data_IF_699847992681
#
_entry.id   IF_699847992681
#
_cell.length_a   1.000
_cell.length_b   1.000
_cell.length_c   1.000
_cell.angle_alpha   90.00
_cell.angle_beta   90.00
_cell.angle_gamma   90.00
#
_symmetry.space_group_name_H-M   'P 1'
#
loop_
_entity.id
_entity.type
_entity.pdbx_description
1 polymer ?
#
# COMPACT_ATOMS: atom_id res chain seq x y z
N UNK A 1 1.08 -21.15 -18.66
CA UNK A 1 0.87 -20.51 -18.01
C UNK A 1 0.10 -19.45 -17.81
N UNK A 2 -0.68 -19.12 -19.41
CA UNK A 2 -1.28 -18.04 -19.32
C UNK A 2 -2.91 -19.06 -18.77
N UNK A 3 -3.13 -20.46 -19.37
CA UNK A 3 -3.87 -21.00 -19.08
C UNK A 3 -3.90 -21.18 -17.20
N UNK A 4 -3.41 -21.04 -16.23
CA UNK A 4 -2.87 -21.21 -14.88
C UNK A 4 -3.42 -19.84 -14.58
N UNK A 5 -3.27 -18.44 -14.89
CA UNK A 5 -3.56 -17.16 -14.77
C UNK A 5 -5.35 -17.06 -14.83
N UNK A 6 -5.60 -17.64 -15.67
CA UNK A 6 -6.94 -17.23 -16.27
C UNK A 6 -7.99 -17.91 -15.00
N UNK A 7 -7.49 -18.95 -14.40
CA UNK A 7 -8.58 -20.02 -13.46
C UNK A 7 -8.52 -19.31 -12.19
N UNK A 8 -7.10 -18.94 -11.81
CA UNK A 8 -7.62 -18.79 -10.52
C UNK A 8 -8.07 -17.10 -10.29
N UNK A 9 -7.69 -16.14 -11.13
CA UNK A 9 -8.22 -15.04 -11.24
C UNK A 9 -9.88 -14.99 -11.30
N UNK A 10 -10.44 -15.63 -12.79
CA UNK A 10 -12.31 -15.70 -12.61
C UNK A 10 -12.14 -16.37 -10.73
N UNK A 11 -11.60 -17.19 -10.37
CA UNK A 11 -12.07 -17.64 -9.18
C UNK A 11 -11.80 -16.97 -8.26
N UNK A 12 -11.23 -15.95 -7.79
CA UNK A 12 -11.04 -14.96 -6.97
C UNK A 12 -11.99 -13.42 -7.20
N UNK A 13 -11.76 -13.53 -8.96
CA UNK A 13 -13.09 -12.62 -9.22
C UNK A 13 -14.70 -12.88 -8.73
N UNK A 14 -15.20 -14.06 -8.54
CA UNK A 14 -16.70 -14.48 -8.33
C UNK A 14 -16.62 -14.58 -6.81
N UNK A 15 -15.49 -14.88 -6.41
CA UNK A 15 -15.61 -15.22 -4.99
C UNK A 15 -15.83 -13.52 -4.15
N UNK A 16 -14.86 -12.37 -4.71
CA UNK A 16 -14.75 -11.24 -4.60
C UNK A 16 -16.05 -10.77 -4.99
N UNK A 17 -16.63 -10.62 -6.31
CA UNK A 17 -18.29 -10.82 -6.28
C UNK A 17 -19.48 -11.20 -5.57
N UNK A 18 -19.27 -12.06 -4.66
CA UNK A 18 -20.57 -12.85 -3.79
C UNK A 18 -20.27 -12.06 -2.51
N UNK A 19 -18.79 -11.67 -2.28
CA UNK A 19 -18.63 -11.66 -0.89
C UNK A 19 -19.00 -9.53 -0.78
N UNK A 20 -17.97 -8.95 -1.32
CA UNK A 20 -17.90 -7.47 -1.70
C UNK A 20 -19.21 -6.69 -0.87
N UNK A 21 -20.13 -7.46 -1.79
CA UNK A 21 -21.24 -6.05 -1.21
C UNK A 21 -21.74 -6.03 0.58
N UNK A 22 -21.26 -7.39 1.06
CA UNK A 22 -21.74 -7.56 2.57
C UNK A 22 -20.70 -6.82 3.39
N UNK A 23 -19.41 -6.31 2.72
CA UNK A 23 -18.58 -5.39 3.89
C UNK A 23 -19.07 -3.82 3.95
N UNK A 24 -19.49 -3.50 5.04
CA UNK A 24 -19.25 -1.82 5.30
C UNK A 24 -18.53 -1.04 5.07
N UNK A 25 -17.34 -1.45 4.90
CA UNK A 25 -16.03 -0.63 5.26
C UNK A 25 -15.84 0.01 3.66
N UNK A 26 -15.37 0.95 3.17
CA UNK A 26 -15.27 1.49 1.98
C UNK A 26 -13.31 1.30 1.70
N UNK A 27 -12.63 1.24 2.34
CA UNK A 27 -11.23 1.53 2.51
C UNK A 27 -11.00 0.77 1.95
N UNK A 28 -8.99 0.88 1.75
CA UNK A 28 -8.19 -0.22 0.99
C UNK A 28 -7.48 -1.48 1.80
N UNK A 29 -7.65 -1.10 2.93
CA UNK A 29 -7.30 -2.21 3.82
C UNK A 29 -8.15 -3.41 3.73
N UNK A 30 -9.67 -3.11 4.34
CA UNK A 30 -10.26 -3.41 4.86
C UNK A 30 -11.61 -3.79 4.19
N UNK A 31 -11.60 -2.75 3.56
CA UNK A 31 -13.07 -2.84 2.56
C UNK A 31 -12.97 -3.34 0.79
N UNK A 32 -14.28 -2.49 0.35
CA UNK A 32 -14.38 -3.05 -0.90
C UNK A 32 -13.34 -2.27 -2.21
N UNK A 33 -12.54 -1.14 -1.99
CA UNK A 33 -11.61 -0.46 -2.38
C UNK A 33 -10.63 -1.27 -2.86
N UNK A 34 -10.95 -2.34 -1.84
CA UNK A 34 -9.24 -2.90 -2.73
C UNK A 34 -10.17 -4.10 -4.01
N UNK A 35 -10.99 -4.56 -4.20
CA UNK A 35 -11.75 -5.20 -4.60
C UNK A 35 -12.44 -4.53 -6.22
N UNK A 36 -12.83 -3.10 -6.63
CA UNK A 36 -12.73 -2.51 -7.48
C UNK A 36 -10.73 -2.34 -7.75
N UNK A 37 -10.06 -2.24 -7.26
CA UNK A 37 -8.03 -1.78 -7.62
C UNK A 37 -8.04 -3.51 -8.28
N UNK A 38 -8.38 -4.63 -7.74
CA UNK A 38 -8.33 -6.07 -8.20
C UNK A 38 -8.80 -6.22 -9.11
N UNK A 39 -10.33 -5.71 -9.99
CA UNK A 39 -10.69 -5.45 -10.85
C UNK A 39 -9.59 -4.29 -12.00
N UNK A 40 -9.85 -3.46 -11.64
CA UNK A 40 -8.99 -2.65 -12.93
C UNK A 40 -7.28 -3.31 -13.39
N UNK A 41 -6.65 -3.52 -11.82
CA UNK A 41 -5.21 -4.64 -11.87
C UNK A 41 -5.26 -5.54 -12.69
N UNK A 42 -6.10 -6.66 -13.30
CA UNK A 42 -6.83 -7.91 -14.25
C UNK A 42 -7.16 -7.08 -15.35
N UNK A 43 -7.61 -6.17 -15.82
CA UNK A 43 -7.57 -5.92 -17.05
C UNK A 43 -7.45 -4.49 -17.23
N UNK A 44 -6.05 -3.93 -17.40
CA UNK A 44 -5.56 -2.53 -16.94
C UNK A 44 -6.06 -2.12 -18.40
N UNK A 45 -6.16 -2.51 -19.65
CA UNK A 45 -6.82 -1.99 -21.00
C UNK A 45 -8.22 -1.76 -21.05
N UNK A 46 -8.97 -2.37 -20.46
CA UNK A 46 -10.51 -2.25 -19.97
C UNK A 46 -11.52 -3.36 -21.23
N UNK A 47 -10.34 -4.05 -21.69
CA UNK A 47 -10.56 -4.84 -22.88
C UNK A 47 -12.14 -5.92 -22.55
N UNK A 48 -12.32 -6.14 -21.62
CA UNK A 48 -13.51 -6.93 -20.41
C UNK A 48 -14.54 -6.11 -20.28
N UNK A 49 -15.71 -5.78 -21.06
CA UNK A 49 -16.71 -4.79 -20.81
C UNK A 49 -17.48 -4.86 -19.96
N UNK A 50 -17.62 -6.49 -19.20
CA UNK A 50 -18.45 -7.08 -18.04
C UNK A 50 -17.48 -6.56 -17.51
N UNK A 51 -16.68 -7.12 -17.01
CA UNK A 51 -15.43 -6.82 -15.85
C UNK A 51 -15.41 -5.67 -15.50
N UNK A 52 -15.72 -4.08 -16.48
CA UNK A 52 -15.65 -3.06 -16.11
C UNK A 52 -16.84 -2.31 -16.00
N UNK A 53 -17.49 -2.81 -16.44
CA UNK A 53 -18.97 -2.79 -16.01
C UNK A 53 -19.24 -3.23 -14.48
N UNK A 54 -19.00 -4.32 -13.98
CA UNK A 54 -18.88 -4.72 -12.03
C UNK A 54 -17.56 -3.92 -11.19
N UNK A 55 -16.81 -4.00 -11.86
CA UNK A 55 -15.60 -2.57 -11.27
C UNK A 55 -16.04 -1.41 -11.07
N UNK A 56 -16.81 -0.60 -12.07
CA UNK A 56 -17.78 0.66 -11.96
C UNK A 56 -19.06 0.42 -10.80
N UNK A 57 -19.61 -0.81 -11.13
CA UNK A 57 -20.89 -0.95 -10.08
C UNK A 57 -20.19 -0.68 -8.68
N UNK A 58 -19.07 -1.78 -8.15
CA UNK A 58 -18.48 -1.10 -6.80
C UNK A 58 -18.16 0.01 -6.85
N UNK A 59 -17.49 1.23 -7.61
CA UNK A 59 -17.21 2.11 -7.40
C UNK A 59 -18.29 3.30 -7.39
N UNK A 60 -19.63 3.09 -7.50
CA UNK A 60 -20.71 3.63 -7.36
C UNK A 60 -21.06 3.22 -5.57
N UNK A 61 -21.13 2.31 -5.46
CA UNK A 61 -21.35 1.31 -4.49
C UNK A 61 -20.82 1.76 -3.15
N UNK A 62 -19.59 2.18 -3.35
CA UNK A 62 -18.64 2.66 -2.62
C UNK A 62 -18.92 4.69 -2.29
N UNK A 63 -18.97 4.44 -3.19
CA UNK A 63 -19.10 6.19 -2.99
C UNK A 63 -20.76 6.56 -2.34
N UNK A 64 -21.51 5.63 -2.91
CA UNK A 64 -22.86 5.74 -1.80
C UNK A 64 -22.73 5.82 -0.74
N UNK A 65 -21.77 4.94 -0.16
CA UNK A 65 -21.59 4.37 1.07
C UNK A 65 -21.04 5.53 1.90
N UNK A 66 -20.43 6.29 1.88
CA UNK A 66 -19.69 7.22 2.44
C UNK A 66 -20.95 8.57 2.40
N UNK A 67 -20.77 8.38 4.12
CA UNK A 67 -21.11 9.09 4.71
C UNK A 67 -20.82 9.88 6.07
N UNK A 68 -21.73 10.54 6.84
CA UNK A 68 -20.85 10.99 8.05
C UNK A 68 -20.31 9.69 9.13
N UNK A 69 -20.49 8.69 9.21
CA UNK A 69 -20.51 7.78 10.11
C UNK A 69 -19.07 6.91 9.48
N UNK A 70 -19.06 7.24 7.68
CA UNK A 70 -17.84 6.19 7.57
C UNK A 70 -16.25 6.92 8.04
N UNK A 71 -15.56 5.77 8.68
CA UNK A 71 -13.90 5.79 8.99
C UNK A 71 -13.41 7.10 8.40
N UNK A 72 -12.31 8.36 8.33
CA UNK A 72 -11.99 8.53 8.05
C UNK A 72 -10.59 7.73 7.27
N UNK A 73 -10.40 6.71 8.15
CA UNK A 73 -8.59 6.16 7.67
C UNK A 73 -8.63 5.42 5.92
N UNK A 74 -7.40 5.13 6.09
CA UNK A 74 -6.57 4.51 4.57
C UNK A 74 -7.61 3.02 4.48
N UNK A 75 -7.64 2.40 6.08
CA UNK A 75 -7.89 0.83 6.18
C UNK A 75 -9.47 0.86 5.31
N UNK A 76 -10.05 0.98 6.88
CA UNK A 76 -11.48 0.84 6.24
C UNK A 76 -12.30 2.48 5.51
N UNK A 77 -11.67 3.67 5.65
CA UNK A 77 -12.71 4.46 5.10
C UNK A 77 -12.44 5.73 4.09
N UNK A 78 -12.96 6.58 4.45
CA UNK A 78 -12.23 7.78 3.23
C UNK A 78 -11.36 7.90 2.39
N UNK A 79 -10.62 7.88 3.52
CA UNK A 79 -9.26 8.47 2.88
C UNK A 79 -8.45 6.81 1.87
N UNK A 80 -9.23 5.72 2.08
CA UNK A 80 -8.58 4.75 1.52
C UNK A 80 -9.66 5.35 -0.11
N UNK A 81 -10.79 4.72 0.15
CA UNK A 81 -11.28 5.08 -1.37
C UNK A 81 -10.94 6.14 -2.20
N UNK A 82 -10.88 7.38 -1.25
CA UNK A 82 -9.94 8.87 -2.60
C UNK A 82 -9.18 8.55 -2.79
N UNK A 83 -8.07 7.13 -2.37
CA UNK A 83 -6.99 7.11 -2.77
C UNK A 83 -7.20 6.60 -3.99
N UNK A 84 -8.36 5.40 -3.62
CA UNK A 84 -8.29 4.61 -5.07
C UNK A 84 -8.53 5.18 -6.09
N UNK A 85 -9.44 6.07 -6.19
CA UNK A 85 -9.96 7.03 -7.45
C UNK A 85 -9.13 7.90 -7.68
N UNK A 86 -8.06 8.41 -7.13
CA UNK A 86 -7.22 9.34 -7.27
C UNK A 86 -5.72 8.61 -8.53
N UNK A 87 -5.78 7.48 -7.76
CA UNK A 87 -5.03 6.10 -9.06
C UNK A 87 -5.64 5.33 -9.59
N UNK A 88 -7.35 5.22 -10.20
CA UNK A 88 -8.08 4.79 -10.94
C UNK A 88 -7.87 5.56 -12.09
N UNK A 89 -8.00 7.19 -12.12
CA UNK A 89 -8.30 8.60 -12.61
C UNK A 89 -6.45 8.66 -13.51
N UNK A 90 -5.63 8.54 -12.37
CA UNK A 90 -3.90 8.38 -12.94
C UNK A 90 -3.61 7.22 -13.53
N UNK A 91 -3.78 6.24 -13.32
CA UNK A 91 -3.18 4.99 -14.35
C UNK A 91 -4.10 4.41 -14.98
N UNK A 92 -5.27 4.50 -15.16
CA UNK A 92 -6.61 3.92 -15.49
C UNK A 92 -7.50 4.97 -16.95
N UNK A 93 -7.20 6.08 -16.38
CA UNK A 93 -7.88 7.11 -17.36
C UNK A 93 -9.86 6.94 -16.87
N UNK A 94 -9.88 7.05 -15.80
CA UNK A 94 -11.07 7.70 -15.32
C UNK A 94 -11.47 8.46 -15.84
N UNK A 95 -12.28 9.00 -16.49
CA UNK A 95 -12.58 11.02 -16.78
C UNK A 95 -13.32 11.21 -15.65
N UNK A 96 -13.64 10.73 -14.47
CA UNK A 96 -14.40 11.07 -13.56
C UNK A 96 -13.34 12.59 -12.68
N UNK A 97 -14.13 13.21 -12.24
CA UNK A 97 -13.49 14.29 -11.40
C UNK A 97 -13.53 13.96 -9.97
N UNK A 98 -12.45 13.51 -9.65
CA UNK A 98 -12.34 13.01 -8.40
C UNK A 98 -12.15 14.43 -7.27
N UNK A 99 -12.35 15.65 -7.40
CA UNK A 99 -12.12 16.84 -6.68
C UNK A 99 -13.94 17.08 -6.51
N UNK A 100 -14.72 16.58 -7.54
CA UNK A 100 -16.35 16.95 -7.89
C UNK A 100 -16.93 15.64 -6.45
N UNK A 101 -16.46 14.35 -6.77
CA UNK A 101 -16.70 13.14 -6.08
C UNK A 101 -16.10 13.43 -4.19
N UNK A 102 -15.50 13.96 -4.13
CA UNK A 102 -14.92 14.18 -3.19
C UNK A 102 -15.04 15.21 -1.74
N UNK A 103 -15.78 16.34 -2.88
CA UNK A 103 -15.58 17.54 -2.09
C UNK A 103 -16.40 17.69 -0.71
N UNK A 104 -17.34 16.99 -0.57
CA UNK A 104 -18.12 16.89 0.76
C UNK A 104 -17.10 16.35 1.63
N UNK A 105 -16.33 15.56 1.47
CA UNK A 105 -15.94 14.36 2.65
C UNK A 105 -14.67 15.06 3.10
N UNK A 106 -13.97 15.88 2.15
CA UNK A 106 -12.89 16.38 2.25
C UNK A 106 -12.52 17.54 3.56
N UNK A 107 -13.71 18.28 4.33
CA UNK A 107 -13.63 18.91 4.75
C UNK A 107 -13.40 18.66 6.38
N UNK A 108 -14.30 17.08 6.65
CA UNK A 108 -14.37 16.23 7.68
C UNK A 108 -12.48 15.32 7.65
N UNK A 109 -11.47 15.15 6.40
CA UNK A 109 -10.47 14.40 6.32
C UNK A 109 -9.70 15.91 7.28
N UNK A 110 -9.57 17.24 6.67
CA UNK A 110 -9.10 18.25 6.97
C UNK A 110 -9.16 18.45 8.66
N UNK A 111 -10.26 18.29 9.30
CA UNK A 111 -10.78 18.60 10.22
C UNK A 111 -9.97 17.49 11.55
N UNK A 112 -10.08 16.18 10.86
CA UNK A 112 -9.36 15.37 11.67
C UNK A 112 -7.81 15.76 11.54
N UNK A 113 -6.96 16.23 10.87
CA UNK A 113 -5.40 16.55 10.44
C UNK A 113 -5.65 17.82 11.74
N UNK A 114 -6.50 18.47 11.26
CA UNK A 114 -6.34 20.18 11.90
C UNK A 114 -6.66 19.99 13.56
N UNK A 115 -8.14 19.52 14.03
CA UNK A 115 -8.58 19.96 14.51
C UNK A 115 -8.77 18.57 15.83
N UNK A 116 -8.72 17.29 15.54
CA UNK A 116 -8.48 15.75 16.54
C UNK A 116 -7.49 15.37 16.43
N UNK A 117 -5.87 15.80 17.25
CA UNK A 117 -5.19 15.43 17.17
C UNK A 117 -5.00 13.83 17.02
N UNK A 118 -4.93 12.62 16.33
CA UNK A 118 -5.23 11.23 15.75
C UNK A 118 -4.36 10.70 16.96
N UNK A 119 -4.54 9.69 17.29
CA UNK A 119 -3.41 8.87 18.62
C UNK A 119 -2.75 8.16 17.68
N UNK A 120 -3.35 7.52 16.38
CA UNK A 120 -2.44 6.36 15.98
C UNK A 120 -1.90 6.79 14.46
N UNK A 121 -0.44 6.27 14.32
CA UNK A 121 0.39 7.03 13.28
C UNK A 121 0.59 6.06 12.05
N UNK A 122 -0.02 5.03 12.25
CA UNK A 122 0.15 3.88 11.26
C UNK A 122 -0.19 4.41 9.67
N UNK A 123 0.04 3.60 8.46
CA UNK A 123 -0.67 3.92 6.99
C UNK A 123 -2.36 3.53 7.70
N UNK A 124 -2.57 2.27 8.02
CA UNK A 124 -4.50 1.51 8.36
C UNK A 124 -5.33 2.50 8.67
N UNK A 125 -4.95 2.93 9.86
CA UNK A 125 -5.65 3.71 10.86
C UNK A 125 -5.18 5.58 11.23
N UNK A 126 -4.29 5.47 10.67
CA UNK A 126 -3.53 6.95 11.43
C UNK A 126 -2.92 7.99 10.44
N UNK A 127 -2.15 8.98 11.12
CA UNK A 127 -1.77 9.79 10.57
C UNK A 127 -1.26 9.18 8.97
N UNK A 128 -0.19 9.04 9.27
CA UNK A 128 0.44 8.44 7.56
C UNK A 128 -1.13 8.16 6.85
N UNK A 129 -1.35 7.61 7.32
CA UNK A 129 -2.96 6.63 6.00
C UNK A 129 -3.52 8.17 5.29
N UNK A 130 -3.55 9.30 6.25
CA UNK A 130 -4.02 10.94 5.77
C UNK A 130 -3.67 11.43 5.27
N UNK A 131 -1.76 11.27 5.97
CA UNK A 131 -0.97 12.12 4.77
C UNK A 131 -0.47 11.69 3.37
N UNK A 132 -0.83 9.83 3.48
CA UNK A 132 -0.82 9.93 2.03
C UNK A 132 -2.06 10.03 1.42
N UNK A 133 -2.74 10.28 1.84
CA UNK A 133 -4.33 10.85 1.14
C UNK A 133 -3.82 12.42 0.58
N UNK A 134 -3.62 13.17 1.06
CA UNK A 134 -3.41 14.47 0.76
C UNK A 134 -2.69 14.82 -0.18
N UNK A 135 -1.50 13.34 -0.23
CA UNK A 135 -0.29 13.48 -1.07
C UNK A 135 -0.80 13.52 -2.60
N UNK A 136 -1.55 12.13 -2.73
CA UNK A 136 -2.17 11.53 -3.65
C UNK A 136 -3.34 12.76 -4.40
N UNK A 137 -4.14 13.44 -3.39
CA UNK A 137 -4.89 14.79 -3.95
C UNK A 137 -3.82 15.92 -4.20
N UNK A 138 -2.46 16.03 -3.89
CA UNK A 138 -2.22 17.14 -4.42
C UNK A 138 -1.48 16.90 -5.78
N UNK A 139 -1.12 15.43 -6.00
CA UNK A 139 -0.60 14.91 -7.35
C UNK A 139 -1.41 14.30 -8.30
N UNK A 140 -3.13 15.16 -8.06
CA UNK A 140 -3.59 14.61 -8.73
C UNK A 140 -3.45 15.14 -9.99
N UNK A 141 -3.97 13.99 -11.89
CA UNK A 141 -4.16 14.32 -13.01
C UNK A 141 -4.57 15.42 -13.29
N UNK A 142 -6.09 15.97 -12.34
CA UNK A 142 -6.46 17.17 -12.68
C UNK A 142 -6.30 17.88 -11.78
N UNK A 143 -5.26 18.62 -11.92
CA UNK A 143 -4.87 19.89 -10.59
C UNK A 143 -6.22 20.64 -9.96
N UNK A 144 -6.21 20.69 -8.95
CA UNK A 144 -7.46 21.18 -7.97
C UNK A 144 -7.29 22.62 -7.74
N UNK A 145 -7.75 23.71 -7.40
CA UNK A 145 -7.66 25.21 -7.57
C UNK A 145 -6.26 25.58 -6.73
N UNK A 146 -5.17 26.46 -6.99
CA UNK A 146 -4.41 26.60 -6.67
C UNK A 146 -4.31 26.59 -4.86
N UNK A 147 -5.53 27.30 -4.51
CA UNK A 147 -5.53 27.34 -2.78
C UNK A 147 -5.74 26.15 -2.30
N UNK A 148 -6.63 24.99 -2.75
CA UNK A 148 -6.35 23.86 -2.15
C UNK A 148 -5.52 22.92 -2.70
N UNK A 149 -5.07 23.02 -3.37
CA UNK A 149 -3.73 22.25 -3.76
C UNK A 149 -2.39 22.41 -2.56
N UNK A 150 -2.55 23.97 -2.19
CA UNK A 150 -2.04 24.85 -1.03
C UNK A 150 -2.26 23.93 0.23
N UNK A 151 -3.56 23.93 0.76
CA UNK A 151 -4.10 23.28 1.56
C UNK A 151 -3.66 21.46 1.51
N UNK A 152 -3.80 20.73 0.52
CA UNK A 152 -3.49 19.71 0.54
C UNK A 152 -2.08 19.08 1.15
N UNK A 153 -1.18 20.08 0.51
CA UNK A 153 0.29 20.27 1.39
C UNK A 153 0.69 20.49 2.28
N UNK A 154 -0.11 21.42 3.02
CA UNK A 154 0.02 21.92 4.32
C UNK A 154 -0.15 20.69 5.30
N UNK A 155 -1.68 20.00 4.57
CA UNK A 155 -2.18 19.11 5.56
C UNK A 155 -1.26 17.80 6.11
N UNK A 156 -0.17 17.35 4.57
CA UNK A 156 0.76 16.06 4.47
C UNK A 156 1.54 16.26 5.00
N UNK A 157 1.79 18.53 5.84
CA UNK A 157 3.27 18.29 6.33
C UNK A 157 2.52 18.41 7.56
N UNK A 158 1.10 18.78 8.36
CA UNK A 158 0.60 18.72 9.16
C UNK A 158 0.71 17.41 9.84
N UNK A 159 0.59 16.10 8.55
CA UNK A 159 0.98 14.67 9.55
C UNK A 159 2.39 14.36 9.68
N UNK A 160 3.02 15.30 9.21
CA UNK A 160 4.56 14.49 9.73
C UNK A 160 4.90 15.64 10.93
N UNK A 161 4.09 16.83 11.18
CA UNK A 161 4.51 16.86 12.45
C UNK A 161 3.77 16.06 13.63
N UNK A 162 2.60 15.95 13.37
CA UNK A 162 2.31 14.57 14.48
C UNK A 162 2.15 13.40 14.26
N UNK A 163 3.38 13.21 13.61
CA UNK A 163 4.23 11.84 13.68
C UNK A 163 5.46 11.94 14.36
N UNK A 164 5.91 13.69 14.38
CA UNK A 164 7.26 13.73 14.91
C UNK A 164 7.15 13.70 16.52
N UNK A 165 5.59 14.35 16.56
CA UNK A 165 5.35 14.43 18.08
C UNK A 165 4.92 13.43 18.80
N UNK A 166 4.50 12.35 18.15
CA UNK A 166 3.77 10.99 18.76
C UNK A 166 5.35 10.39 18.92
N UNK A 167 6.29 10.36 18.46
CA UNK A 167 7.72 9.74 18.08
C UNK A 167 8.10 10.29 19.20
N UNK A 168 8.51 11.60 19.62
CA UNK A 168 8.89 11.86 20.80
C UNK A 168 8.52 11.43 22.46
N UNK A 169 6.90 11.60 22.21
CA UNK A 169 6.33 11.21 23.23
C UNK A 169 6.17 9.56 23.37
N UNK A 170 7.28 8.80 22.62
CA UNK A 170 7.23 7.33 22.67
C UNK A 170 5.74 6.93 22.78
N UNK A 171 4.72 7.51 21.82
CA UNK A 171 3.53 6.79 21.30
C UNK A 171 3.48 5.57 20.20
N UNK A 172 4.37 5.76 19.47
CA UNK A 172 4.74 5.03 18.24
C UNK A 172 5.39 3.77 19.06
N UNK A 173 4.80 2.52 18.55
CA UNK A 173 5.20 1.13 19.20
C UNK A 173 6.52 1.43 18.23
N UNK A 174 7.82 0.66 18.70
CA UNK A 174 9.40 0.63 17.83
C UNK A 174 9.28 -0.75 17.36
N UNK A 175 8.46 -1.97 17.71
CA UNK A 175 8.12 -3.12 17.80
C UNK A 175 7.48 -3.95 16.73
N UNK A 176 6.64 -2.74 15.78
CA UNK A 176 5.96 -3.45 14.89
C UNK A 176 6.69 -2.90 14.13
N UNK A 177 6.96 -3.76 12.93
CA UNK A 177 7.51 -3.38 11.67
C UNK A 177 6.98 -3.59 10.42
N UNK A 178 5.59 -3.91 10.44
CA UNK A 178 5.01 -3.82 9.71
C UNK A 178 4.72 -2.56 8.62
N UNK A 179 4.28 -3.12 7.24
CA UNK A 179 3.36 -1.62 6.29
C UNK A 179 2.58 -1.22 6.53
N UNK A 180 1.65 -1.60 7.16
CA UNK A 180 -0.12 -1.26 7.09
C UNK A 180 -0.38 -0.58 8.81
N UNK A 181 0.71 -1.29 9.84
CA UNK A 181 0.68 -0.52 11.39
C UNK A 181 1.38 -0.60 11.64
N UNK A 182 2.90 -0.80 12.02
CA UNK A 182 3.93 -0.29 12.54
C UNK A 182 5.14 1.23 11.83
N UNK A 183 6.00 1.26 11.89
CA UNK A 183 7.11 2.09 11.29
C UNK A 183 7.60 1.74 10.09
N UNK A 184 7.20 0.69 9.63
CA UNK A 184 7.77 0.82 7.98
C UNK A 184 7.03 1.47 7.27
N UNK A 185 5.63 1.33 7.41
CA UNK A 185 4.52 2.00 6.83
C UNK A 185 5.19 4.02 7.35
N UNK A 186 5.16 4.47 8.13
CA UNK A 186 5.64 5.77 8.56
C UNK A 186 6.57 5.78 7.56
N UNK A 187 7.62 5.26 7.92
CA UNK A 187 9.09 5.54 7.25
C UNK A 187 8.68 5.71 5.21
N UNK A 188 8.06 4.71 4.86
CA UNK A 188 7.22 4.58 3.25
C UNK A 188 6.64 5.74 2.98
N UNK A 189 5.60 6.54 3.84
CA UNK A 189 4.86 7.47 4.45
C UNK A 189 6.49 8.73 4.03
N UNK A 190 6.96 8.73 5.18
CA UNK A 190 8.15 10.21 5.07
C UNK A 190 8.99 10.28 4.06
N UNK A 191 9.53 8.86 3.65
CA UNK A 191 10.47 8.69 2.24
C UNK A 191 10.17 9.25 1.20
N UNK A 192 8.50 9.43 1.00
CA UNK A 192 8.03 10.14 -0.14
C UNK A 192 7.52 11.51 -0.02
N UNK A 193 7.35 12.40 0.84
CA UNK A 193 7.52 13.43 1.47
C UNK A 193 8.74 13.94 1.35
N UNK A 194 10.16 13.38 1.58
CA UNK A 194 10.84 13.83 1.29
C UNK A 194 11.72 13.72 -0.10
N UNK A 195 11.16 12.49 -1.21
CA UNK A 195 11.07 13.14 -2.45
C UNK A 195 10.31 14.05 -3.27
N UNK A 196 9.97 14.80 -2.38
CA UNK A 196 9.02 15.78 -2.68
C UNK A 196 9.85 16.97 -2.29
N UNK A 197 10.64 16.96 -1.56
CA UNK A 197 11.66 18.06 -1.07
C UNK A 197 10.50 18.71 0.17
N UNK A 198 9.71 18.19 0.58
CA UNK A 198 8.67 18.51 1.73
C UNK A 198 8.92 18.83 3.20
N UNK A 199 9.15 20.05 3.65
CA UNK A 199 9.72 19.81 5.17
C UNK A 199 10.84 19.76 5.54
N UNK A 200 11.66 20.13 4.68
CA UNK A 200 13.13 20.03 4.75
C UNK A 200 13.90 21.29 5.88
N UNK A 201 14.35 20.96 6.64
CA UNK A 201 15.28 19.82 6.81
C UNK A 201 14.82 18.69 8.12
N UNK A 202 13.74 19.18 8.58
CA UNK A 202 13.12 18.08 9.70
C UNK A 202 12.60 16.68 9.38
N UNK A 203 11.60 16.59 8.27
CA UNK A 203 11.16 15.42 7.49
C UNK A 203 12.49 14.32 7.04
N UNK A 204 13.82 15.00 6.94
CA UNK A 204 15.24 13.69 6.54
C UNK A 204 15.31 13.66 8.19
N UNK A 205 15.10 14.42 9.02
CA UNK A 205 16.16 14.36 10.66
C UNK A 205 15.17 13.27 11.17
N UNK A 206 13.45 13.27 11.14
CA UNK A 206 12.72 12.38 11.84
C UNK A 206 12.82 11.10 10.79
N UNK A 207 12.74 10.50 9.61
CA UNK A 207 13.22 9.93 8.85
C UNK A 207 14.73 8.92 9.15
N UNK A 208 15.43 9.38 9.26
CA UNK A 208 16.95 8.90 9.87
C UNK A 208 16.43 8.36 11.45
N UNK A 209 16.17 9.01 12.38
CA UNK A 209 15.90 8.22 13.44
C UNK A 209 14.88 7.12 13.64
N UNK A 210 13.88 6.94 12.80
CA UNK A 210 13.11 5.96 12.27
C UNK A 210 13.46 5.06 12.00
N UNK A 211 14.30 5.23 10.94
CA UNK A 211 15.12 4.37 10.33
C UNK A 211 16.29 3.70 11.28
N UNK A 212 16.95 4.29 12.09
CA UNK A 212 17.46 4.05 13.05
C UNK A 212 17.32 2.90 14.11
N UNK A 213 15.90 2.49 14.77
CA UNK A 213 15.29 2.42 15.05
C UNK A 213 14.77 1.22 14.29
N UNK A 214 14.62 0.87 13.41
CA UNK A 214 13.96 -0.40 12.91
C UNK A 214 15.46 -0.88 12.28
N UNK A 215 16.41 -0.57 12.21
CA UNK A 215 17.93 -1.48 11.93
C UNK A 215 17.94 -1.92 13.34
N UNK A 216 18.18 -1.45 14.65
CA UNK A 216 17.62 -1.59 15.50
C UNK A 216 16.66 -3.06 16.15
N UNK A 217 15.99 -2.49 15.40
CA UNK A 217 15.04 -4.04 15.66
C UNK A 217 15.06 -5.05 14.81
N UNK A 218 15.53 -4.88 13.69
CA UNK A 218 16.14 -5.84 12.76
C UNK A 218 17.52 -6.58 13.18
N UNK A 219 18.01 -6.09 14.32
CA UNK A 219 19.47 -6.65 14.76
C UNK A 219 18.93 -7.52 15.54
N UNK A 220 17.51 -7.43 16.45
CA UNK A 220 17.20 -8.49 17.13
C UNK A 220 17.35 -10.02 16.92
N UNK A 221 17.75 -10.70 17.67
CA UNK A 221 17.52 -12.42 17.52
C UNK A 221 16.74 -12.89 17.24
N UNK A 222 14.89 -11.99 17.55
CA UNK A 222 13.57 -12.55 17.60
C UNK A 222 13.11 -12.52 15.60
N UNK A 223 12.83 -14.17 15.34
CA UNK A 223 12.54 -14.40 14.55
C UNK A 223 11.35 -13.39 13.88
N UNK A 224 11.20 -12.85 12.47
CA UNK A 224 9.63 -12.70 12.32
C UNK A 224 9.60 -11.87 10.67
N UNK A 225 8.41 -12.67 10.02
CA UNK A 225 8.39 -12.37 8.33
C UNK A 225 8.20 -10.75 8.35
N UNK A 226 7.41 -10.15 9.40
CA UNK A 226 7.97 -8.77 9.12
C UNK A 226 9.79 -7.94 8.99
N UNK A 227 10.37 -8.44 9.25
CA UNK A 227 11.48 -7.66 8.78
C UNK A 227 11.66 -7.87 7.59
N UNK A 228 10.93 -8.74 6.48
CA UNK A 228 10.59 -8.39 4.94
C UNK A 228 10.77 -7.06 4.70
N UNK A 229 9.31 -6.79 5.18
CA UNK A 229 8.43 -5.16 4.79
C UNK A 229 9.92 -4.17 5.38
N UNK A 230 10.00 -4.75 7.21
CA UNK A 230 11.36 -3.44 7.10
C UNK A 230 12.54 -2.99 6.24
N UNK A 231 13.08 -4.15 5.60
CA UNK A 231 14.03 -4.53 4.61
C UNK A 231 13.73 -3.40 3.54
N UNK A 232 12.36 -4.16 2.91
CA UNK A 232 12.06 -3.92 1.57
C UNK A 232 11.46 -1.85 1.82
N UNK A 233 11.21 -1.28 2.49
CA UNK A 233 11.12 -0.26 3.19
C UNK A 233 12.45 0.74 3.26
N UNK A 234 13.17 0.27 3.98
CA UNK A 234 14.86 0.39 4.02
C UNK A 234 15.74 0.69 2.58
N UNK A 235 15.25 -0.48 2.36
CA UNK A 235 16.25 -0.46 0.46
C UNK A 235 15.68 0.43 -0.26
N UNK A 236 14.28 0.62 -0.50
CA UNK A 236 13.50 1.75 -1.27
C UNK A 236 13.31 3.15 -1.00
N UNK A 237 14.36 3.52 0.35
CA UNK A 237 14.70 4.23 0.84
C UNK A 237 15.94 5.86 0.07
N UNK A 238 14.84 6.73 -0.25
CA UNK A 238 16.45 7.32 -1.01
C UNK A 238 17.42 7.97 -0.58
N UNK A 239 17.48 8.34 0.72
CA UNK A 239 17.97 8.48 1.83
C UNK A 239 19.52 7.29 1.66
N UNK A 240 19.21 6.36 1.57
CA UNK A 240 20.22 5.39 1.36
C UNK A 240 21.07 4.94 0.13
N UNK A 241 20.37 5.95 -1.51
CA UNK A 241 20.61 6.01 -2.69
C UNK A 241 22.13 6.65 -2.43
N UNK A 242 22.20 7.82 -1.40
CA UNK A 242 23.36 8.80 -1.53
C UNK A 242 24.33 8.04 -0.65
N UNK A 243 24.12 7.10 0.07
CA UNK A 243 24.86 6.06 0.44
C UNK A 243 25.44 5.13 0.63
N UNK A 244 26.32 4.74 -0.10
CA UNK A 244 26.23 3.34 -0.69
C UNK A 244 26.89 2.08 0.33
N UNK A 245 27.96 3.08 1.57
CA UNK A 245 28.50 1.90 2.21
C UNK A 245 27.27 1.44 3.29
N UNK A 246 26.08 2.69 3.69
CA UNK A 246 25.40 2.30 4.70
C UNK A 246 24.39 0.94 4.02
N UNK A 247 23.84 1.56 2.44
CA UNK A 247 23.23 0.29 1.73
C UNK A 247 23.70 -1.18 1.79
N UNK A 248 24.93 -0.84 1.18
CA UNK A 248 25.76 -2.60 1.40
C UNK A 248 25.53 -2.76 2.65
N UNK A 249 25.90 -2.44 3.53
CA UNK A 249 25.64 -3.07 5.08
C UNK A 249 23.95 -3.51 5.61
N UNK A 250 23.26 -2.56 4.98
CA UNK A 250 21.54 -2.77 4.65
C UNK A 250 21.25 -4.27 4.03
N UNK A 251 22.42 -4.31 2.85
CA UNK A 251 21.97 -5.37 1.87
C UNK A 251 22.70 -6.79 2.46
N UNK A 252 23.64 -6.66 3.27
CA UNK A 252 24.23 -8.07 3.99
C UNK A 252 23.99 -8.38 5.16
N UNK A 253 23.32 -7.32 5.84
CA UNK A 253 22.37 -7.89 6.84
C UNK A 253 20.78 -8.65 6.76
N UNK A 254 20.53 -8.16 5.52
CA UNK A 254 19.39 -8.89 4.72
C UNK A 254 19.77 -10.17 4.29
N UNK A 255 20.89 -10.28 3.88
CA UNK A 255 21.02 -11.54 3.17
C UNK A 255 21.17 -13.02 4.42
N UNK A 256 22.21 -12.36 5.14
CA UNK A 256 22.02 -13.02 6.65
C UNK A 256 20.55 -13.47 7.21
N UNK A 257 19.85 -12.07 7.17
CA UNK A 257 18.28 -12.68 7.32
C UNK A 257 17.33 -13.62 6.70
N UNK A 258 17.72 -13.45 4.63
CA UNK A 258 17.28 -14.79 3.96
C UNK A 258 17.82 -15.78 4.79
N UNK A 259 18.71 -16.16 5.18
CA UNK A 259 19.72 -17.73 5.50
C UNK A 259 18.81 -18.13 6.76
N UNK A 260 18.35 -17.59 7.86
CA UNK A 260 17.67 -17.89 8.96
C UNK A 260 15.99 -18.04 8.20
N UNK A 261 15.80 -17.14 7.54
CA UNK A 261 14.29 -17.94 6.75
C UNK A 261 13.55 -18.59 5.62
N UNK A 262 14.96 -18.86 5.11
CA UNK A 262 14.67 -20.45 3.98
C UNK A 262 14.67 -21.28 4.85
N UNK A 263 15.03 -21.44 6.06
CA UNK A 263 14.95 -22.67 7.30
C UNK A 263 13.36 -22.57 7.75
N UNK A 264 13.04 -20.94 8.01
CA UNK A 264 11.34 -21.35 8.37
C UNK A 264 10.01 -20.79 7.28
N UNK A 265 10.17 -21.76 6.23
CA UNK A 265 9.34 -21.60 5.00
C UNK A 265 8.09 -22.07 5.74
N UNK A 266 7.81 -23.01 6.69
CA UNK A 266 6.62 -23.89 7.11
C UNK A 266 6.28 -22.82 8.21
N UNK A 267 6.48 -21.68 8.59
CA UNK A 267 6.19 -20.67 9.90
C UNK A 267 5.52 -19.73 9.12
N UNK A 268 5.35 -19.55 8.28
CA UNK A 268 4.46 -18.69 7.07
C UNK A 268 3.34 -18.42 6.65
N UNK A 269 2.55 -17.75 7.41
CA UNK A 269 1.12 -17.65 7.27
C UNK A 269 0.51 -17.60 6.13
N UNK A 270 -0.78 -17.79 5.67
CA UNK A 270 -1.19 -17.90 3.73
C UNK A 270 -1.24 -16.43 3.77
N UNK A 271 -1.89 -15.90 4.37
CA UNK A 271 -2.16 -14.51 4.35
C UNK A 271 -1.27 -13.25 3.49
N UNK A 272 0.24 -13.36 4.80
CA UNK A 272 1.31 -12.22 4.53
C UNK A 272 2.29 -13.47 3.37
N UNK A 273 2.08 -14.33 3.04
CA UNK A 273 3.02 -14.97 2.10
C UNK A 273 2.73 -14.29 1.05
N UNK A 274 1.62 -13.79 0.40
CA UNK A 274 1.67 -13.03 -0.97
C UNK A 274 2.72 -11.98 -1.28
N UNK A 275 2.44 -11.41 0.09
CA UNK A 275 2.92 -9.88 0.20
C UNK A 275 4.20 -10.27 0.43
N UNK A 276 5.07 -11.37 1.21
CA UNK A 276 6.35 -11.50 1.51
C UNK A 276 6.65 -11.83 0.30
N UNK A 277 6.28 -12.98 -0.41
CA UNK A 277 6.86 -13.15 -2.09
C UNK A 277 7.48 -12.04 -2.90
N UNK A 278 5.96 -11.25 -2.76
CA UNK A 278 5.97 -9.50 -3.73
C UNK A 278 7.02 -8.92 -3.50
N UNK A 279 7.68 -8.43 -2.02
CA UNK A 279 8.42 -7.69 -1.37
C UNK A 279 9.97 -8.26 -1.79
N UNK A 280 10.17 -9.59 -1.39
CA UNK A 280 11.51 -10.24 -1.49
C UNK A 280 11.58 -10.69 -3.57
N UNK A 281 10.64 -10.62 -4.54
CA UNK A 281 10.73 -10.14 -5.97
C UNK A 281 11.29 -8.39 -5.66
N UNK A 282 10.50 -7.66 -5.23
CA UNK A 282 10.73 -6.54 -5.92
C UNK A 282 11.93 -5.92 -5.37
N UNK A 283 12.90 -6.24 -4.15
CA UNK A 283 14.07 -6.27 -3.63
C UNK A 283 15.45 -7.27 -4.41
N UNK A 284 15.16 -8.07 -4.94
CA UNK A 284 15.57 -9.14 -5.99
C UNK A 284 15.71 -8.66 -7.44
N UNK A 285 14.94 -7.78 -7.59
CA UNK A 285 14.34 -7.38 -8.63
C UNK A 285 15.71 -5.86 -8.97
N UNK A 286 15.34 -5.02 -7.96
CA UNK A 286 16.19 -3.76 -7.40
C UNK A 286 18.08 -3.77 -7.07
N UNK A 287 18.06 -4.92 -6.04
CA UNK A 287 19.39 -4.78 -5.30
C UNK A 287 20.09 -6.21 -5.78
N UNK A 288 19.79 -6.98 -6.82
CA UNK A 288 19.98 -8.43 -7.53
C UNK A 288 20.14 -9.30 -6.24
N UNK A 289 19.43 -9.52 -5.16
CA UNK A 289 19.79 -10.17 -4.26
C UNK A 289 19.31 -11.73 -4.65
N UNK A 290 20.14 -12.84 -5.47
CA UNK A 290 19.58 -14.04 -5.98
C UNK A 290 18.85 -14.58 -5.07
N UNK A 291 19.12 -15.26 -3.87
CA UNK A 291 18.42 -15.54 -2.54
C UNK A 291 17.20 -15.38 -2.45
N UNK A 292 17.25 -13.83 -2.53
CA UNK A 292 15.47 -13.53 -2.04
C UNK A 292 14.85 -13.61 -3.29
N UNK A 293 14.96 -13.51 -4.83
CA UNK A 293 14.51 -14.01 -5.62
C UNK A 293 14.10 -15.90 -5.57
N UNK A 294 14.80 -16.62 -5.54
CA UNK A 294 15.01 -18.06 -5.25
C UNK A 294 13.50 -18.45 -3.99
N UNK A 295 13.36 -17.46 -2.86
CA UNK A 295 12.83 -17.52 -1.92
C UNK A 295 11.43 -16.93 -2.05
N UNK A 296 11.39 -16.57 -3.02
CA UNK A 296 9.84 -15.27 -3.61
C UNK A 296 9.77 -16.69 -4.66
N UNK A 297 10.25 -17.01 -4.97
CA UNK A 297 9.44 -18.00 -5.84
C UNK A 297 9.22 -19.39 -5.23
N UNK A 298 9.73 -19.92 -3.98
CA UNK A 298 9.16 -20.70 -3.05
C UNK A 298 8.10 -20.64 -2.71
N UNK A 299 7.96 -19.46 -2.06
CA UNK A 299 6.84 -18.94 -1.49
C UNK A 299 5.67 -18.51 -2.18
N UNK A 300 5.51 -18.44 -3.52
CA UNK A 300 4.85 -18.36 -4.82
C UNK A 300 3.97 -19.48 -4.98
N UNK A 301 5.05 -20.82 -4.93
CA UNK A 301 5.00 -21.64 -5.15
C UNK A 301 3.91 -22.80 -4.43
N UNK A 302 4.46 -22.48 -3.26
CA UNK A 302 3.79 -22.63 -1.52
C UNK A 302 2.19 -22.04 -2.01
N UNK A 303 2.04 -21.25 -2.06
CA UNK A 303 0.73 -20.27 -2.11
C UNK A 303 0.36 -21.05 -3.05
N UNK A 304 0.24 -20.88 -3.97
CA UNK A 304 0.13 -21.43 -5.35
C UNK A 304 -0.77 -23.01 -4.82
N UNK A 305 -0.31 -23.97 -4.52
CA UNK A 305 -0.81 -25.43 -3.78
C UNK A 305 -1.08 -24.87 -2.81
N UNK A 306 -1.46 -23.98 -1.97
CA UNK A 306 -2.46 -24.09 -1.05
C UNK A 306 -4.12 -23.62 -1.61
N UNK A 307 -3.73 -23.22 -2.28
CA UNK A 307 -4.86 -22.18 -3.04
C UNK A 307 -5.55 -23.08 -4.39
N UNK A 308 -4.74 -24.36 -4.77
CA UNK A 308 -4.91 -25.42 -5.79
C UNK A 308 -6.00 -26.61 -4.59
N UNK A 309 -5.62 -26.59 -3.67
CA UNK A 309 -5.73 -27.68 -2.50
C UNK A 309 -6.87 -27.30 -1.86
N UNK A 310 -7.10 -26.03 -1.58
CA UNK A 310 -8.73 -25.43 -0.45
C UNK A 310 -9.21 -25.15 -1.78
N UNK A 311 -10.77 -25.04 -1.07
CA UNK A 311 -12.01 -23.84 -1.73
C UNK A 311 -11.43 -22.63 -0.98
N UNK A 312 -11.50 -21.24 -1.59
CA UNK A 312 -11.73 -20.34 -1.00
C UNK A 312 -12.05 -19.37 0.47
N UNK A 313 -13.41 -20.65 0.42
CA UNK A 313 -14.46 -20.05 1.63
C UNK A 313 -13.71 -21.06 2.67
N UNK A 314 -12.42 -21.95 2.50
CA UNK A 314 -11.70 -22.55 3.39
C UNK A 314 -10.67 -21.17 3.59
N UNK A 315 -9.89 -20.93 3.02
CA UNK A 315 -8.53 -19.83 3.69
C UNK A 315 -9.37 -18.11 4.04
N UNK A 316 -10.18 -18.00 3.62
CA UNK A 316 -10.73 -16.37 3.75
C UNK A 316 -12.16 -16.89 4.51
N UNK A 317 -12.10 -16.82 5.52
CA UNK A 317 -13.03 -17.76 6.86
C UNK A 317 -13.71 -16.00 6.97
N UNK A 318 -15.08 -16.21 6.97
CA UNK A 318 -16.35 -15.26 7.55
C UNK A 318 -15.81 -14.80 9.04
N UNK A 319 -15.58 -13.49 9.23
CA UNK A 319 -15.10 -12.68 10.12
C UNK A 319 -17.08 -12.26 11.34
N UNK A 320 -16.66 -13.13 12.29
CA UNK A 320 -18.11 -12.48 13.33
C UNK A 320 -18.08 -10.99 13.61
N UNK A 321 -17.18 -10.23 13.88
CA UNK A 321 -16.96 -8.63 14.23
C UNK A 321 -17.22 -7.59 13.02
N UNK A 322 -16.53 -8.44 12.07
CA UNK A 322 -16.68 -7.50 11.09
C UNK A 322 -18.13 -7.73 10.01
N UNK A 323 -18.81 -8.74 10.45
CA UNK A 323 -19.85 -10.06 10.34
C UNK A 323 -19.65 -9.40 8.33
N UNK A 324 -18.68 -9.64 7.80
CA UNK A 324 -18.25 -10.08 6.52
C UNK A 324 -17.48 -11.25 6.06
N UNK A 325 -17.04 -12.00 4.99
CA UNK A 325 -15.47 -12.37 4.53
C UNK A 325 -14.88 -11.33 4.24
N UNK A 326 -13.33 -11.28 4.60
CA UNK A 326 -12.45 -10.54 4.99
C UNK A 326 -12.29 -10.08 3.32
N UNK A 327 -12.20 -9.34 2.90
CA UNK A 327 -11.66 -9.13 0.99
C UNK A 327 -11.04 -7.59 0.97
N UNK A 328 -10.43 -7.14 1.25
CA UNK A 328 -9.33 -5.92 1.74
C UNK A 328 -7.93 -6.37 1.22
N UNK A 329 -7.09 -5.39 1.40
CA UNK A 329 -5.74 -5.37 0.95
C UNK A 329 -5.00 -6.15 2.60
N UNK A 330 -5.17 -6.61 3.86
CA UNK A 330 -5.28 -6.85 5.43
C UNK A 330 -5.84 -7.98 5.63
N UNK A 331 -4.79 -8.89 5.28
CA UNK A 331 -5.83 -10.24 5.40
C UNK A 331 -6.92 -10.98 4.88
N UNK A 332 -7.27 -10.00 4.16
CA UNK A 332 -7.97 -10.52 2.96
C UNK A 332 -8.10 -11.11 1.66
N UNK A 333 -9.00 -11.57 0.87
CA UNK A 333 -8.67 -11.83 -0.43
C UNK A 333 -7.90 -11.13 -1.45
N UNK A 334 -8.04 -10.01 -1.25
CA UNK A 334 -6.96 -9.23 -2.27
C UNK A 334 -5.83 -9.10 -1.97
N UNK A 335 -5.47 -9.05 -0.81
CA UNK A 335 -4.09 -9.82 -0.20
C UNK A 335 -3.50 -10.50 -0.37
N UNK A 336 -3.86 -11.68 -1.04
CA UNK A 336 -3.29 -12.75 -1.73
C UNK A 336 -3.32 -12.35 -3.24
N UNK A 337 -4.76 -12.03 -4.06
CA UNK A 337 -4.97 -11.93 -4.89
C UNK A 337 -4.05 -10.92 -6.14
N UNK A 338 -3.76 -9.65 -5.25
CA UNK A 338 -2.81 -8.71 -6.15
C UNK A 338 -1.50 -8.67 -6.06
N UNK A 339 -1.32 -9.47 -5.04
CA UNK A 339 0.11 -9.59 -5.03
C UNK A 339 0.70 -10.24 -5.47
N UNK A 340 0.14 -11.74 -6.12
CA UNK A 340 0.01 -12.78 -6.87
C UNK A 340 -0.26 -12.34 -8.39
N UNK A 341 -0.95 -12.09 -9.08
CA UNK A 341 -1.66 -11.35 -9.98
C UNK A 341 -0.23 -10.25 -10.80
N UNK A 342 0.33 -9.40 -9.64
CA UNK A 342 1.85 -8.88 -9.65
C UNK A 342 2.88 -9.78 -9.91
N UNK A 343 2.96 -10.95 -9.20
CA UNK A 343 4.57 -11.79 -9.11
C UNK A 343 4.13 -12.89 -10.43
N UNK A 344 2.71 -12.73 -10.94
CA UNK A 344 2.41 -13.16 -12.49
C UNK A 344 2.63 -12.68 -13.91
N UNK A 345 1.93 -11.03 -13.70
CA UNK A 345 1.99 -10.53 -14.95
C UNK A 345 3.05 -9.47 -14.98
N UNK A 346 4.17 -9.29 -13.72
CA UNK A 346 4.96 -8.47 -13.96
C UNK A 346 4.52 -6.65 -13.80
N UNK A 347 2.97 -6.67 -13.50
CA UNK A 347 2.71 -4.85 -13.06
C UNK A 347 2.46 -5.01 -12.25
N UNK A 348 2.89 -3.89 -11.77
CA UNK A 348 3.09 -3.29 -10.25
C UNK A 348 2.69 -1.93 -9.93
N UNK A 349 1.80 -1.67 -10.89
CA UNK A 349 1.22 -0.15 -10.80
C UNK A 349 0.55 0.48 -9.88
N UNK A 350 -0.43 -1.09 -9.30
CA UNK A 350 -0.95 -0.72 -7.51
C UNK A 350 -0.29 0.00 -6.91
N UNK A 351 0.86 -0.61 -6.85
CA UNK A 351 1.96 -0.33 -5.67
C UNK A 351 2.04 1.16 -4.90
N UNK A 352 1.59 2.05 -6.55
CA UNK A 352 1.63 4.17 -6.31
C UNK A 352 1.01 4.46 -5.59
N UNK A 353 -0.14 3.48 -4.89
CA UNK A 353 -0.92 4.08 -3.70
C UNK A 353 -0.22 4.45 -2.61
N UNK A 354 1.32 3.55 -2.51
CA UNK A 354 2.05 3.37 -1.27
C UNK A 354 3.15 4.67 -1.85
N UNK A 355 2.98 5.15 -3.00
CA UNK A 355 4.44 5.84 -3.05
C UNK A 355 5.79 5.27 -3.91
N UNK A 356 5.07 3.97 -4.07
CA UNK A 356 6.06 2.96 -4.73
C UNK A 356 5.86 2.46 -6.21
N UNK A 357 6.70 3.36 -6.85
CA UNK A 357 6.64 3.52 -8.38
C UNK A 357 8.22 2.40 -8.83
N UNK A 358 7.56 1.52 -9.12
CA UNK A 358 8.60 0.32 -9.79
C UNK A 358 8.56 0.98 -11.51
N UNK A 359 10.34 0.82 -11.74
CA UNK A 359 10.07 1.46 -13.40
C UNK A 359 9.81 -0.45 -14.16
N UNK A 360 8.46 -0.80 -14.52
CA UNK A 360 8.11 -1.67 -15.58
C UNK A 360 8.72 -1.21 -16.97
N UNK A 361 9.47 -1.96 -17.69
CA UNK A 361 10.04 -1.89 -18.60
C UNK A 361 9.10 -1.81 -19.74
N UNK A 362 7.80 -0.74 -19.28
CA UNK A 362 7.61 -0.33 -20.66
C UNK A 362 7.46 0.61 -20.93
N UNK A 363 8.02 1.28 -22.43
CA UNK A 363 8.45 2.45 -22.70
C UNK A 363 7.58 3.06 -23.10
N UNK A 364 6.62 3.79 -22.52
CA UNK A 364 6.14 4.76 -23.34
C UNK A 364 6.13 6.20 -22.30
N UNK A 365 7.54 6.97 -23.05
CA UNK A 365 8.11 8.62 -23.19
C UNK A 365 6.29 9.30 -22.73
N UNK A 366 6.27 9.83 -22.19
CA UNK A 366 5.64 11.28 -21.91
C UNK A 366 5.72 11.64 -20.53
N UNK A 367 6.50 12.89 -20.66
CA UNK A 367 6.67 14.25 -19.70
C UNK A 367 6.20 14.15 -18.21
N UNK A 368 7.02 14.07 -17.16
CA UNK A 368 6.53 14.29 -15.67
C UNK A 368 7.60 14.91 -15.14
N UNK A 369 8.91 15.55 -16.10
CA UNK A 369 9.92 16.45 -15.40
C UNK A 369 9.91 18.11 -15.06
N UNK A 370 8.61 18.41 -15.66
CA UNK A 370 8.55 20.13 -15.99
C UNK A 370 7.30 20.57 -14.90
N UNK A 371 7.73 20.32 -13.88
CA UNK A 371 6.59 20.97 -12.94
C UNK A 371 7.05 21.39 -11.17
N UNK A 372 8.64 21.30 -11.38
CA UNK A 372 9.67 21.43 -10.17
C UNK A 372 10.18 22.79 -9.67
N UNK A 373 9.75 24.03 -11.14
CA UNK A 373 10.35 24.86 -10.84
C UNK A 373 9.42 26.23 -11.10
N UNK A 374 8.03 26.23 -10.71
CA UNK A 374 7.04 27.34 -10.60
C UNK A 374 5.91 27.34 -9.87
N UNK A 375 6.36 27.35 -8.64
CA UNK A 375 6.04 28.54 -7.28
C UNK A 375 7.21 28.51 -6.36
#
# INVERSE_FOLDING_TARGET
MKRFINKNEIRFFNYLLLNASFNDYVGLLDGKSAVALYCYSTDPEKKDEWKNSVAFSFLEEILSQINLSTPLTFGGGIAGAGILLEHLTQEYNLEENTHELLEESEPYLLSAVYGARLQNSSIANGVSGLGLYFMHRFRSKIPAQPFQQLRFKEAAIACVDQIAKQWQEHKISRQDLTIFHGISGICLFLNWINKLGWHEPFSKKLLKEIMSDIIITLNTTIFSWQKTEAYFCLLHCELLKNDAAFKEEIIKSFKKYLEKIAKQLESIDFYSASFIALWLELIAKEHNVGKAKILSCNIKKRGSQILKKNALCNLFIYNPEKKCVPIGLLDGVCSTALPLLSLETKEYRWLSIFGINISTQISHSVHGEHLINAL
#
